data_IF_060699710757
#
_entry.id   IF_060699710757
#
_cell.length_a   1.000
_cell.length_b   1.000
_cell.length_c   1.000
_cell.angle_alpha   90.00
_cell.angle_beta   90.00
_cell.angle_gamma   90.00
#
_symmetry.space_group_name_H-M   'P 1'
#
loop_
_entity.id
_entity.type
_entity.pdbx_description
1 polymer ?
#
# COMPACT_ATOMS: atom_id res chain seq x y z
N UNK A 1 -5.85 -0.91 -19.13
CA UNK A 1 -6.93 -1.59 -19.00
C UNK A 1 -7.35 -0.34 -18.14
N UNK A 2 -8.57 0.34 -18.69
CA UNK A 2 -9.32 1.85 -18.42
C UNK A 2 -9.90 1.09 -17.30
N UNK A 3 -10.91 2.39 -16.37
CA UNK A 3 -11.50 2.17 -15.44
C UNK A 3 -12.79 1.32 -15.75
N UNK A 4 -13.23 1.38 -17.13
CA UNK A 4 -14.37 0.39 -17.09
C UNK A 4 -14.31 -1.05 -16.89
N UNK A 5 -13.07 -1.47 -16.95
CA UNK A 5 -12.39 -2.75 -16.67
C UNK A 5 -12.55 -2.99 -15.25
N UNK A 6 -13.00 -1.93 -14.42
CA UNK A 6 -12.85 -1.93 -12.34
C UNK A 6 -14.19 -1.67 -12.12
N UNK A 7 -15.14 -1.11 -12.56
CA UNK A 7 -16.72 -1.45 -12.17
C UNK A 7 -17.08 -2.65 -12.02
N UNK A 8 -16.77 -3.67 -12.43
CA UNK A 8 -17.17 -5.23 -12.46
C UNK A 8 -17.11 -5.32 -10.99
N UNK A 9 -17.90 -6.82 -10.27
CA UNK A 9 -17.75 -6.94 -8.92
C UNK A 9 -16.57 -7.43 -8.80
N UNK A 10 -15.76 -7.17 -7.57
CA UNK A 10 -14.39 -7.56 -6.85
C UNK A 10 -13.50 -7.54 -8.06
N UNK A 11 -13.56 -6.86 -9.09
CA UNK A 11 -12.20 -6.01 -10.25
C UNK A 11 -11.43 -5.25 -9.54
N UNK A 12 -11.45 -4.89 -8.17
CA UNK A 12 -11.04 -3.87 -8.16
C UNK A 12 -9.54 -4.98 -6.59
N UNK A 13 -10.22 -6.18 -6.37
CA UNK A 13 -9.24 -7.50 -5.38
C UNK A 13 -8.35 -8.09 -6.60
N UNK A 14 -8.66 -7.78 -7.90
CA UNK A 14 -7.62 -8.87 -8.60
C UNK A 14 -6.55 -8.19 -9.09
N UNK A 15 -5.59 -7.43 -7.86
CA UNK A 15 -4.17 -7.22 -8.04
C UNK A 15 -3.62 -7.70 -6.95
N UNK A 16 -3.10 -9.33 -7.21
CA UNK A 16 -2.18 -9.99 -6.44
C UNK A 16 -3.03 -10.71 -5.42
N UNK A 17 -4.20 -10.64 -5.17
CA UNK A 17 -4.86 -11.42 -4.45
C UNK A 17 -4.12 -13.61 -4.68
N UNK A 18 -3.97 -14.08 -3.80
CA UNK A 18 -3.73 -15.60 -3.58
C UNK A 18 -4.41 -16.40 -3.14
N UNK A 19 -4.97 -17.38 -3.28
CA UNK A 19 -5.56 -18.35 -2.93
C UNK A 19 -4.65 -19.73 -2.92
N UNK A 20 -4.77 -20.59 -1.62
CA UNK A 20 -4.20 -21.71 -1.80
C UNK A 20 -4.84 -23.12 -2.39
N UNK A 21 -4.32 -24.06 -3.46
CA UNK A 21 -5.16 -24.52 -4.04
C UNK A 21 -4.01 -26.05 -4.21
N UNK A 22 -3.39 -25.79 -2.99
CA UNK A 22 -2.50 -27.20 -2.99
C UNK A 22 -2.91 -28.65 -2.84
N UNK A 23 -2.95 -29.50 -4.01
CA UNK A 23 -3.62 -30.98 -3.82
C UNK A 23 -3.40 -31.26 -1.97
N UNK A 24 -4.77 -31.62 -2.11
CA UNK A 24 -5.37 -32.16 -0.93
C UNK A 24 -6.35 -31.25 0.31
N UNK A 25 -6.06 -30.20 -0.18
CA UNK A 25 -7.21 -28.80 0.17
C UNK A 25 -8.80 -29.17 -0.41
N UNK A 26 -9.60 -29.29 0.28
CA UNK A 26 -11.59 -29.50 0.09
C UNK A 26 -11.55 -28.40 -0.67
N UNK A 27 -11.05 -27.43 -0.71
CA UNK A 27 -11.60 -26.11 -1.86
C UNK A 27 -10.40 -25.10 -1.50
N UNK A 28 -10.46 -23.85 -2.71
CA UNK A 28 -9.32 -23.12 -2.07
C UNK A 28 -9.55 -21.92 -1.16
N UNK A 29 -8.39 -22.03 -0.60
CA UNK A 29 -8.43 -20.95 0.60
C UNK A 29 -7.69 -19.14 0.25
N UNK A 30 -8.83 -18.51 0.77
CA UNK A 30 -7.84 -17.16 0.66
C UNK A 30 -6.81 -17.13 1.46
N UNK A 31 -5.42 -16.82 0.83
CA UNK A 31 -4.07 -16.26 2.43
C UNK A 31 -3.14 -15.65 1.53
N UNK A 32 -3.60 -14.73 0.83
CA UNK A 32 -3.01 -13.16 0.61
C UNK A 32 -3.94 -12.67 -0.01
N UNK A 33 -4.64 -10.76 0.31
CA UNK A 33 -5.26 -9.95 0.01
C UNK A 33 -4.24 -8.67 0.30
N UNK A 34 -4.20 -8.25 -0.50
CA UNK A 34 -3.57 -7.46 -0.94
C UNK A 34 -4.12 -5.67 -0.64
N UNK A 35 -3.70 -4.43 -1.12
CA UNK A 35 -4.62 -3.64 -1.17
C UNK A 35 -5.07 -3.61 -2.52
N UNK A 36 -6.82 -2.80 -2.41
CA UNK A 36 -7.37 -3.06 -3.52
C UNK A 36 -6.65 -2.04 -4.51
N UNK A 37 -6.77 -2.10 -5.76
CA UNK A 37 -6.42 -1.24 -6.85
C UNK A 37 -6.72 0.16 -6.40
N UNK A 38 -6.26 0.89 -6.35
CA UNK A 38 -6.67 2.59 -6.51
C UNK A 38 -5.90 3.28 -6.99
N UNK A 39 -6.40 4.29 -7.76
CA UNK A 39 -5.62 5.24 -9.38
C UNK A 39 -5.20 6.33 -8.41
N UNK A 40 -4.21 7.09 -9.54
CA UNK A 40 -3.91 8.62 -9.79
C UNK A 40 -5.20 9.41 -9.36
N UNK A 41 -5.18 10.49 -8.77
CA UNK A 41 -5.99 10.92 -8.74
C UNK A 41 -6.72 11.98 -10.07
N UNK A 42 -6.05 12.06 -10.86
CA UNK A 42 -6.25 12.85 -12.26
C UNK A 42 -6.75 11.62 -13.08
N UNK A 43 -6.63 10.21 -12.78
CA UNK A 43 -7.26 8.97 -13.21
C UNK A 43 -8.48 8.40 -13.27
N UNK A 44 -8.54 8.94 -12.07
CA UNK A 44 -10.03 8.38 -11.69
C UNK A 44 -11.09 8.84 -12.02
N UNK A 45 -12.50 8.07 -12.53
CA UNK A 45 -13.58 9.14 -13.16
C UNK A 45 -14.35 9.48 -11.82
N UNK A 46 -14.38 9.70 -10.25
CA UNK A 46 -14.66 9.94 -9.47
C UNK A 46 -14.54 11.35 -8.91
N UNK A 47 -15.89 11.93 -9.18
CA UNK A 47 -15.19 13.40 -8.11
C UNK A 47 -15.07 13.09 -6.93
N UNK A 48 -13.65 13.32 -6.48
CA UNK A 48 -13.08 13.24 -5.26
C UNK A 48 -13.96 14.45 -4.10
N UNK A 49 -14.05 15.74 -4.97
CA UNK A 49 -13.99 16.77 -3.76
C UNK A 49 -15.75 16.30 -3.26
N UNK A 50 -16.09 15.37 -3.83
CA UNK A 50 -17.50 15.16 -2.95
C UNK A 50 -17.15 14.09 -1.57
N UNK A 51 -15.92 14.06 -1.35
CA UNK A 51 -15.67 13.21 0.20
C UNK A 51 -14.64 14.50 0.54
N UNK A 52 -14.56 13.94 1.65
CA UNK A 52 -12.96 15.08 2.56
C UNK A 52 -11.60 14.11 2.69
N UNK A 53 -10.66 14.64 2.84
CA UNK A 53 -9.54 14.56 2.96
C UNK A 53 -9.45 13.99 4.23
N UNK A 54 -8.70 12.51 3.97
CA UNK A 54 -8.47 11.36 5.82
C UNK A 54 -7.13 11.92 5.57
N UNK A 55 -6.54 10.77 5.80
CA UNK A 55 -5.08 10.48 5.92
C UNK A 55 -4.34 10.38 4.98
N UNK A 56 -2.71 11.13 4.97
CA UNK A 56 -2.19 11.00 3.63
C UNK A 56 -0.87 10.23 4.29
N UNK A 57 -0.34 9.43 3.43
CA UNK A 57 0.74 8.42 3.60
C UNK A 57 1.86 8.99 2.77
N UNK A 58 3.04 8.69 2.51
CA UNK A 58 3.95 9.12 2.10
C UNK A 58 3.94 8.11 0.95
N UNK A 59 4.51 8.33 -0.26
CA UNK A 59 3.98 6.96 -1.14
C UNK A 59 5.72 6.88 -1.50
N UNK A 60 5.93 5.87 -1.07
CA UNK A 60 7.58 5.04 -0.91
C UNK A 60 7.28 4.58 -2.63
N UNK A 61 8.58 4.51 -3.09
CA UNK A 61 8.79 4.20 -5.11
C UNK A 61 9.53 3.20 -4.91
N UNK A 62 9.16 1.67 -4.61
CA UNK A 62 9.82 0.56 -4.74
C UNK A 62 8.81 -0.52 -4.92
N UNK A 63 8.70 -1.70 -4.15
CA UNK A 63 7.96 -3.07 -4.92
C UNK A 63 7.12 -3.03 -3.67
N UNK A 64 5.34 -3.53 -4.00
CA UNK A 64 4.49 -3.90 -3.05
C UNK A 64 4.98 -5.11 -2.75
N UNK A 65 5.13 -5.60 -1.29
CA UNK A 65 5.11 -7.06 -1.05
C UNK A 65 4.25 -7.41 0.25
N UNK A 66 3.67 -8.73 0.00
CA UNK A 66 2.32 -8.97 1.04
C UNK A 66 2.84 -10.31 1.85
N UNK A 67 2.26 -10.69 2.83
CA UNK A 67 2.53 -11.32 3.60
C UNK A 67 1.28 -12.41 3.11
N UNK A 68 1.74 -13.91 3.71
CA UNK A 68 0.65 -14.67 3.35
C UNK A 68 1.56 -16.23 4.23
N UNK A 69 0.60 -17.44 4.72
CA UNK A 69 1.20 -18.37 5.45
C UNK A 69 1.09 -19.46 4.85
N UNK A 70 2.67 -19.99 4.71
CA UNK A 70 2.84 -21.26 3.89
C UNK A 70 3.63 -22.45 5.02
N UNK A 71 2.52 -23.47 5.38
CA UNK A 71 3.18 -24.32 6.65
C UNK A 71 3.21 -23.69 7.78
N UNK A 72 1.95 -23.26 8.24
CA UNK A 72 2.52 -22.15 9.49
C UNK A 72 3.44 -20.81 9.67
N UNK A 73 4.65 -21.11 8.58
CA UNK A 73 5.42 -19.76 8.46
C UNK A 73 5.34 -18.86 7.26
N UNK A 74 5.55 -17.43 7.88
CA UNK A 74 4.98 -16.00 7.29
C UNK A 74 6.32 -16.41 6.02
N UNK A 75 5.54 -16.33 4.95
CA UNK A 75 6.12 -16.16 3.72
C UNK A 75 5.94 -14.36 2.97
N UNK A 76 6.59 -14.26 1.97
CA UNK A 76 6.58 -13.02 1.31
C UNK A 76 6.27 -12.93 -0.21
N UNK A 77 5.54 -12.55 -0.68
CA UNK A 77 5.17 -12.42 -2.06
C UNK A 77 5.66 -10.77 -3.06
N UNK A 78 5.57 -10.80 -4.00
CA UNK A 78 5.26 -9.24 -4.31
C UNK A 78 3.79 -9.41 -5.00
N UNK A 79 3.95 -8.90 -5.99
CA UNK A 79 2.57 -8.36 -6.70
C UNK A 79 2.25 -10.14 -7.42
N UNK A 80 2.65 -10.49 -8.06
CA UNK A 80 2.87 -11.30 -8.94
C UNK A 80 3.80 -12.70 -9.17
N UNK A 81 4.89 -12.43 -8.02
CA UNK A 81 5.83 -13.77 -8.09
C UNK A 81 5.88 -13.75 -6.08
N UNK A 82 6.50 -15.49 -6.41
CA UNK A 82 6.75 -15.97 -4.73
C UNK A 82 8.28 -15.85 -4.52
N UNK A 83 9.04 -16.04 -5.64
CA UNK A 83 10.51 -15.94 -5.70
C UNK A 83 11.01 -14.89 -6.93
N UNK A 84 10.62 -13.88 -6.64
CA UNK A 84 11.50 -13.11 -7.21
C UNK A 84 12.41 -12.20 -6.84
N UNK A 85 13.66 -11.45 -6.81
CA UNK A 85 14.66 -11.08 -6.22
C UNK A 85 14.23 -9.50 -5.47
N UNK A 86 13.11 -9.37 -5.12
CA UNK A 86 12.34 -8.29 -4.47
C UNK A 86 11.82 -9.32 -3.17
N UNK A 87 11.33 -10.38 -3.65
CA UNK A 87 10.95 -11.39 -2.53
C UNK A 87 12.28 -11.93 -1.84
N UNK A 88 13.38 -12.08 -2.20
CA UNK A 88 14.50 -12.62 -1.79
C UNK A 88 14.95 -11.49 -0.83
N UNK A 89 15.05 -10.20 -1.26
CA UNK A 89 15.66 -9.48 -0.75
C UNK A 89 14.45 -8.50 0.62
N UNK A 90 13.16 -8.64 0.40
CA UNK A 90 12.47 -8.78 1.44
C UNK A 90 12.31 -9.77 2.55
N UNK A 91 12.50 -11.13 2.47
CA UNK A 91 12.81 -11.92 3.07
C UNK A 91 13.96 -11.62 3.97
N UNK A 92 14.77 -10.83 3.20
CA UNK A 92 16.63 -11.07 4.04
C UNK A 92 16.01 -9.76 4.86
N UNK A 93 15.29 -8.88 4.83
CA UNK A 93 14.99 -7.62 5.85
C UNK A 93 14.41 -7.94 6.79
N UNK A 94 13.49 -8.99 6.54
CA UNK A 94 12.59 -9.79 7.49
C UNK A 94 13.15 -10.42 8.48
N UNK A 95 14.08 -11.13 8.32
CA UNK A 95 14.21 -12.44 9.22
C UNK A 95 15.78 -10.93 9.41
N UNK A 96 16.00 -10.45 9.72
CA UNK A 96 16.83 -9.32 10.81
C UNK A 96 16.48 -8.77 11.41
N UNK A 97 15.17 -9.14 11.84
CA UNK A 97 14.13 -8.00 12.47
C UNK A 97 13.18 -9.34 13.11
N UNK A 98 13.80 -10.35 14.63
CA UNK A 98 13.35 -11.38 14.95
C UNK A 98 11.58 -11.00 15.58
N UNK A 99 11.79 -9.86 16.39
CA UNK A 99 10.27 -8.93 16.80
C UNK A 99 9.25 -8.70 15.80
N UNK A 100 9.45 -7.67 15.00
CA UNK A 100 8.83 -7.91 13.85
C UNK A 100 8.57 -8.62 13.01
N UNK A 101 9.19 -9.97 12.57
CA UNK A 101 8.71 -11.30 12.49
C UNK A 101 7.49 -11.90 13.00
N UNK A 102 7.92 -12.02 14.37
CA UNK A 102 6.90 -12.72 15.36
C UNK A 102 5.71 -11.65 15.46
N UNK A 103 5.54 -10.20 15.12
CA UNK A 103 4.60 -9.37 15.51
C UNK A 103 3.80 -9.81 14.01
N UNK A 104 4.62 -9.92 12.70
CA UNK A 104 3.52 -10.35 11.48
C UNK A 104 2.83 -11.93 11.48
N UNK A 105 3.89 -12.83 11.94
CA UNK A 105 3.32 -14.07 11.85
C UNK A 105 2.13 -14.32 12.50
N UNK A 106 1.86 -13.84 14.02
CA UNK A 106 0.86 -13.75 15.06
C UNK A 106 -0.65 -12.77 14.39
N UNK A 107 -0.21 -11.83 13.94
CA UNK A 107 -1.46 -11.35 12.79
C UNK A 107 -1.76 -12.20 11.81
N UNK A 108 -0.74 -12.44 10.98
CA UNK A 108 -1.05 -13.96 9.87
C UNK A 108 -1.79 -14.85 10.18
N UNK A 109 -1.85 -15.39 11.25
CA UNK A 109 -2.07 -16.32 11.61
C UNK A 109 -3.57 -16.21 12.13
N UNK A 110 -4.09 -15.12 12.34
CA UNK A 110 -5.43 -14.46 12.61
C UNK A 110 -6.46 -13.96 11.56
N UNK A 111 -5.35 -14.57 10.22
CA UNK A 111 -6.09 -14.17 9.13
C UNK A 111 -5.94 -12.42 8.47
N UNK A 112 -5.00 -11.90 8.39
CA UNK A 112 -4.91 -10.85 8.18
C UNK A 112 -3.49 -10.83 7.23
N UNK A 113 -3.31 -9.57 5.55
CA UNK A 113 -2.72 -9.74 5.09
C UNK A 113 -2.35 -8.10 5.74
N UNK A 114 -0.80 -8.78 5.48
CA UNK A 114 0.31 -7.55 6.22
C UNK A 114 0.97 -6.87 4.66
N UNK A 115 0.78 -5.71 4.56
CA UNK A 115 1.39 -4.64 3.29
C UNK A 115 2.55 -4.21 3.37
N UNK A 116 3.79 -4.29 2.77
CA UNK A 116 5.11 -3.75 2.75
C UNK A 116 5.07 -2.69 1.35
N UNK A 117 5.93 -1.83 1.58
CA UNK A 117 6.87 -1.48 0.07
C UNK A 117 8.19 -1.98 0.67
N UNK A 118 8.71 -2.67 -0.09
CA UNK A 118 10.55 -2.68 -0.26
C UNK A 118 10.72 -1.91 -1.09
N UNK A 119 12.47 -1.12 -0.55
CA UNK A 119 13.02 0.04 -1.09
C UNK A 119 14.33 -0.69 -0.99
N UNK A 120 14.55 -0.23 -2.43
CA UNK A 120 16.10 -0.79 -2.73
C UNK A 120 17.25 -0.18 -3.22
N UNK A 121 18.48 0.15 -3.30
CA UNK A 121 19.12 0.55 -4.12
C UNK A 121 19.34 -0.02 -5.33
N UNK A 122 18.81 -1.28 -5.26
CA UNK A 122 19.34 -2.32 -6.42
C UNK A 122 18.08 -2.61 -7.11
N UNK A 123 16.60 -2.16 -6.71
CA UNK A 123 15.39 -1.74 -7.21
C UNK A 123 15.05 -0.44 -7.65
N UNK A 124 15.85 0.19 -8.16
CA UNK A 124 15.85 1.58 -8.25
C UNK A 124 14.31 1.92 -9.22
N UNK A 125 13.63 2.59 -9.16
CA UNK A 125 11.88 3.05 -9.73
C UNK A 125 12.11 3.51 -10.47
N UNK A 126 12.53 5.21 -9.82
CA UNK A 126 12.72 6.37 -9.93
C UNK A 126 13.73 7.13 -9.08
N UNK A 127 13.40 7.17 -7.25
CA UNK A 127 13.84 7.33 -6.35
C UNK A 127 15.30 6.75 -5.82
N UNK A 128 16.47 7.34 -5.91
CA UNK A 128 17.49 6.75 -5.32
C UNK A 128 17.24 6.17 -3.85
N UNK A 129 17.25 5.02 -3.36
CA UNK A 129 17.25 4.62 -2.06
C UNK A 129 18.57 4.02 -1.46
N UNK A 130 19.23 4.13 -0.62
CA UNK A 130 20.30 3.98 0.28
C UNK A 130 20.96 2.49 0.42
N UNK A 131 19.51 2.27 1.12
CA UNK A 131 19.36 0.86 2.26
C UNK A 131 18.66 -0.12 1.17
N UNK A 132 18.43 -1.16 1.85
CA UNK A 132 17.25 -2.20 1.22
C UNK A 132 16.30 -1.95 2.69
N UNK A 133 15.29 -1.51 2.48
CA UNK A 133 14.27 -1.62 3.56
C UNK A 133 12.94 -1.84 3.01
N UNK A 134 12.58 -2.24 4.16
CA UNK A 134 10.95 -3.14 4.34
C UNK A 134 10.20 -2.63 4.93
N UNK A 135 9.56 -1.46 4.45
CA UNK A 135 8.47 -0.50 5.18
C UNK A 135 6.64 -1.16 5.52
N UNK A 136 6.28 -0.90 6.10
CA UNK A 136 4.84 -1.14 6.25
C UNK A 136 3.90 -0.25 6.23
N UNK A 137 2.95 -0.41 5.20
CA UNK A 137 2.11 0.58 4.26
C UNK A 137 0.16 -0.17 4.92
N UNK A 138 -0.03 -1.08 5.05
CA UNK A 138 -0.96 -1.43 5.88
C UNK A 138 -1.37 -2.58 5.57
N UNK A 139 -2.92 -3.26 6.30
CA UNK A 139 -2.93 -4.92 6.54
C UNK A 139 -4.45 -4.59 6.57
N UNK A 140 -4.56 -5.96 5.90
CA UNK A 140 -6.11 -6.36 5.23
C UNK A 140 -6.32 -7.44 6.07
N UNK A 141 -8.43 -7.01 6.74
CA UNK A 141 -8.33 -8.84 6.97
C UNK A 141 -8.93 -9.37 6.00
N UNK A 142 -8.85 -10.96 5.98
CA UNK A 142 -9.41 -11.60 4.73
C UNK A 142 -10.95 -12.47 5.26
N UNK A 143 -11.51 -11.40 6.34
CA UNK A 143 -12.66 -11.93 7.06
C UNK A 143 -13.36 -10.81 6.25
N UNK A 144 -13.04 -9.73 6.60
CA UNK A 144 -13.91 -8.49 6.19
C UNK A 144 -13.58 -7.71 5.44
N UNK A 145 -11.99 -7.67 4.78
CA UNK A 145 -12.00 -7.11 3.73
C UNK A 145 -11.50 -5.64 4.05
N UNK A 146 -11.63 -5.24 5.73
CA UNK A 146 -11.24 -4.18 6.29
C UNK A 146 -9.68 -3.72 5.97
N UNK A 147 -9.30 -2.41 5.25
CA UNK A 147 -8.34 -2.17 4.91
C UNK A 147 -7.40 -1.06 6.20
N UNK A 148 -6.46 -1.18 7.19
CA UNK A 148 -6.14 -0.42 8.13
C UNK A 148 -5.29 0.32 7.84
N UNK A 149 -5.45 1.81 7.48
CA UNK A 149 -4.75 2.46 6.82
C UNK A 149 -4.18 3.72 7.92
N UNK A 150 -3.21 4.89 7.60
CA UNK A 150 -2.97 5.65 8.72
C UNK A 150 -3.34 5.80 9.86
N UNK A 151 -4.04 6.46 10.51
CA UNK A 151 -4.11 6.64 11.95
C UNK A 151 -5.03 5.28 12.37
N UNK A 152 -5.88 4.27 11.18
CA UNK A 152 -6.67 3.11 12.00
C UNK A 152 -5.46 2.16 12.05
N UNK A 153 -4.32 2.42 11.12
CA UNK A 153 -3.33 1.35 11.23
C UNK A 153 -2.78 1.26 12.68
N UNK A 154 -2.48 2.88 13.23
CA UNK A 154 -1.59 2.88 13.83
C UNK A 154 -2.28 2.32 15.06
N UNK A 155 -3.39 3.20 15.50
CA UNK A 155 -3.96 2.67 16.53
C UNK A 155 -4.34 0.79 16.81
N UNK A 156 -4.39 0.62 15.56
CA UNK A 156 -4.83 -0.79 15.58
C UNK A 156 -3.26 -1.86 16.21
N UNK A 157 -2.55 -0.93 15.96
CA UNK A 157 -0.93 -1.44 16.27
C UNK A 157 -0.72 -1.22 17.43
N UNK A 158 -1.40 -0.38 18.30
CA UNK A 158 -0.89 0.65 19.72
C UNK A 158 -0.80 -0.69 20.44
N UNK A 159 0.16 -0.61 21.40
CA UNK A 159 0.71 -1.57 22.51
C UNK A 159 0.67 -2.67 22.28
N UNK A 160 0.22 -3.62 21.13
CA UNK A 160 0.33 -5.37 20.60
C UNK A 160 1.25 -5.12 19.91
N UNK A 161 1.63 -4.15 19.01
CA UNK A 161 2.79 -4.80 17.94
C UNK A 161 3.67 -3.62 17.97
N UNK A 162 4.88 -3.33 18.38
CA UNK A 162 5.54 -1.97 18.69
C UNK A 162 6.36 -2.02 17.40
N UNK A 163 7.11 -3.26 17.61
CA UNK A 163 7.50 -3.57 15.70
C UNK A 163 7.04 -2.95 14.41
N UNK A 164 5.82 -3.75 14.47
CA UNK A 164 4.97 -3.22 13.02
C UNK A 164 5.12 -1.53 13.33
N UNK A 165 4.42 -1.14 14.49
CA UNK A 165 4.38 0.40 14.57
C UNK A 165 5.74 1.23 14.20
N UNK A 166 6.70 0.94 14.78
CA UNK A 166 7.87 1.49 14.39
C UNK A 166 8.27 1.50 13.10
N UNK A 167 7.63 0.16 12.09
CA UNK A 167 8.38 -0.03 10.90
C UNK A 167 7.55 0.74 9.75
N UNK A 168 5.93 1.12 10.55
CA UNK A 168 5.45 2.26 9.82
C UNK A 168 5.74 3.26 8.98
N UNK A 169 4.92 3.61 7.55
CA UNK A 169 5.38 4.33 6.90
C UNK A 169 4.41 5.82 7.45
N UNK A 170 5.37 6.63 7.41
CA UNK A 170 5.36 7.73 7.78
C UNK A 170 3.72 8.08 6.92
N UNK A 171 2.81 9.16 7.60
CA UNK A 171 1.35 9.25 7.45
C UNK A 171 0.75 10.76 8.68
N UNK A 172 0.10 11.51 7.93
CA UNK A 172 -0.17 12.91 8.65
C UNK A 172 -2.03 12.73 8.66
N UNK A 173 -2.44 12.65 9.46
CA UNK A 173 -4.36 12.96 9.63
C UNK A 173 -4.46 14.56 8.78
N UNK A 174 -5.09 14.87 8.09
CA UNK A 174 -5.26 15.96 7.29
C UNK A 174 -7.02 16.18 7.54
N UNK A 175 -7.89 15.20 8.39
CA UNK A 175 -9.11 15.07 8.58
C UNK A 175 -9.80 16.32 8.91
N UNK A 176 -8.93 17.35 10.13
CA UNK A 176 -9.48 18.67 10.61
C UNK A 176 -8.82 19.93 9.63
N UNK A 177 -7.73 19.82 8.68
CA UNK A 177 -7.63 20.87 7.67
C UNK A 177 -7.38 21.10 6.60
N UNK A 178 -8.64 20.16 6.20
CA UNK A 178 -9.24 20.25 4.86
C UNK A 178 -10.44 20.41 5.30
N UNK A 179 -10.94 21.44 5.46
CA UNK A 179 -12.77 21.81 6.07
C UNK A 179 -13.14 22.60 4.47
N UNK A 180 -12.93 23.27 3.54
CA UNK A 180 -13.27 23.94 2.52
C UNK A 180 -12.95 23.37 0.96
N UNK A 181 -13.69 23.60 0.33
CA UNK A 181 -13.20 22.89 -1.86
C UNK A 181 -12.05 23.58 -1.86
N UNK A 182 -12.15 25.08 -1.35
CA UNK A 182 -10.72 25.69 -1.53
C UNK A 182 -9.52 25.02 -1.25
N UNK A 183 -9.31 24.76 0.00
CA UNK A 183 -8.34 24.43 1.12
C UNK A 183 -7.95 22.49 0.21
N UNK A 184 -9.29 22.01 0.37
CA UNK A 184 -9.09 21.07 -0.80
C UNK A 184 -8.59 21.15 -1.72
N UNK A 185 -8.70 21.62 -3.04
CA UNK A 185 -7.85 22.13 -4.13
C UNK A 185 -6.61 22.57 -3.94
N UNK A 186 -6.47 23.85 -3.03
CA UNK A 186 -4.90 24.12 -2.23
C UNK A 186 -3.82 22.36 -1.90
N UNK A 187 -4.69 21.83 -1.32
CA UNK A 187 -4.07 20.53 -0.68
C UNK A 187 -3.38 19.89 -1.73
N UNK A 188 -4.43 19.33 -2.59
CA UNK A 188 -3.81 18.67 -3.73
C UNK A 188 -2.76 19.02 -4.73
N UNK A 189 -3.23 20.62 -5.28
CA UNK A 189 -1.76 21.58 -5.51
C UNK A 189 -0.50 21.78 -4.79
N UNK A 190 -0.55 21.45 -3.87
CA UNK A 190 0.68 21.47 -2.47
C UNK A 190 1.31 20.74 -3.05
N UNK A 191 0.68 19.32 -2.76
CA UNK A 191 0.95 17.80 -3.16
C UNK A 191 2.01 17.66 -4.66
N UNK A 192 1.52 18.08 -5.23
CA UNK A 192 1.81 18.66 -6.67
C UNK A 192 3.18 19.45 -7.57
N UNK A 193 3.10 20.68 -6.33
CA UNK A 193 4.01 21.09 -6.68
C UNK A 193 5.57 20.76 -5.57
N UNK A 194 5.52 19.67 -4.67
CA UNK A 194 6.69 19.19 -4.03
C UNK A 194 7.72 18.80 -5.10
N UNK A 195 8.79 18.84 -5.00
CA UNK A 195 10.45 18.14 -5.71
C UNK A 195 10.93 16.96 -5.11
N UNK A 196 10.16 16.40 -3.95
CA UNK A 196 11.22 15.21 -3.41
C UNK A 196 10.17 14.08 -2.70
N UNK A 197 10.45 12.94 -3.39
CA UNK A 197 9.35 12.21 -2.91
C UNK A 197 8.51 11.61 -4.62
N UNK A 198 8.00 10.48 -3.87
CA UNK A 198 6.85 10.00 -5.52
C UNK A 198 5.67 11.29 -5.19
N UNK A 199 5.06 11.41 -4.14
CA UNK A 199 3.67 11.85 -3.37
C UNK A 199 3.31 11.31 -2.53
N UNK A 200 1.93 11.14 -2.49
CA UNK A 200 1.27 10.46 -1.12
C UNK A 200 0.30 9.51 -1.98
N UNK A 201 -0.30 8.53 -1.26
CA UNK A 201 -1.64 7.66 -0.67
C UNK A 201 -2.48 8.66 -0.06
N UNK A 202 -3.61 8.96 -0.61
CA UNK A 202 -4.60 10.08 0.40
C UNK A 202 -5.77 9.37 0.39
N UNK A 203 -5.98 8.88 1.48
CA UNK A 203 -7.22 8.78 1.70
C UNK A 203 -8.55 9.73 1.20
N UNK A 204 -9.47 9.16 0.70
CA UNK A 204 -10.93 10.10 0.71
C UNK A 204 -12.12 9.62 1.15
N UNK A 205 -12.92 10.12 2.38
CA UNK A 205 -13.59 9.95 3.28
C UNK A 205 -14.82 10.37 2.79
N UNK A 206 -16.26 9.57 2.22
CA UNK A 206 -17.28 9.98 2.05
C UNK A 206 -18.60 9.90 3.24
N UNK A 207 -19.22 10.51 3.00
CA UNK A 207 -20.22 10.70 3.54
C UNK A 207 -21.89 9.63 4.23
N UNK A 208 -21.23 8.58 3.30
CA UNK A 208 -21.73 7.16 3.53
C UNK A 208 -20.99 6.99 4.64
N UNK A 209 -19.72 6.97 5.34
CA UNK A 209 -18.86 6.32 6.33
C UNK A 209 -17.66 5.57 5.85
N UNK A 210 -18.02 5.47 4.40
CA UNK A 210 -16.99 4.77 3.74
C UNK A 210 -15.51 5.69 3.17
N UNK A 211 -14.71 5.09 2.87
CA UNK A 211 -13.51 5.30 2.49
C UNK A 211 -12.63 4.70 1.02
N UNK A 212 -12.28 5.23 0.06
CA UNK A 212 -11.23 4.94 -0.77
C UNK A 212 -9.94 5.54 -0.78
N UNK A 213 -8.82 5.05 -1.50
CA UNK A 213 -7.81 5.59 -1.51
C UNK A 213 -7.22 5.96 -3.03
N UNK A 214 -6.72 7.65 -2.89
CA UNK A 214 -6.14 7.77 -4.43
C UNK A 214 -5.04 7.96 -4.23
N UNK A 215 -3.92 7.98 -4.89
CA UNK A 215 -2.73 8.49 -5.27
C UNK A 215 -2.36 9.70 -6.05
N UNK A 216 -1.66 11.09 -5.42
CA UNK A 216 -1.64 12.17 -5.99
C UNK A 216 -0.10 12.42 -6.13
N UNK A 217 0.72 12.13 -6.91
CA UNK A 217 2.30 12.38 -7.74
C UNK A 217 2.65 13.69 -7.80
N UNK A 218 3.75 14.17 -7.09
CA UNK A 218 4.62 14.94 -7.68
C UNK A 218 5.18 15.37 -8.94
N UNK A 219 5.22 16.55 -9.51
CA UNK A 219 4.98 16.68 -11.03
C UNK A 219 6.56 16.48 -11.41
N UNK A 220 7.37 16.78 -10.43
CA UNK A 220 8.71 16.47 -10.57
C UNK A 220 9.35 15.06 -10.90
N UNK A 221 8.70 14.07 -10.11
CA UNK A 221 8.24 12.95 -9.75
C UNK A 221 7.58 12.04 -11.57
N UNK A 222 6.76 12.86 -11.83
CA UNK A 222 5.76 12.20 -13.32
C UNK A 222 6.71 12.54 -14.23
N UNK A 223 7.35 13.74 -14.26
CA UNK A 223 8.31 13.55 -15.53
C UNK A 223 9.57 13.21 -15.26
N UNK A 224 10.24 12.58 -14.14
CA UNK A 224 11.33 11.95 -14.53
C UNK A 224 10.86 10.15 -14.58
N UNK A 225 9.46 10.21 -13.89
CA UNK A 225 9.15 8.29 -14.26
C UNK A 225 8.73 8.60 -16.29
N UNK A 226 8.05 9.73 -16.75
CA UNK A 226 8.05 10.04 -17.89
C UNK A 226 9.28 9.72 -18.71
N UNK A 227 10.52 10.28 -18.36
CA UNK A 227 11.82 10.59 -19.28
C UNK A 227 12.49 8.67 -18.98
N UNK A 228 12.66 8.02 -17.78
CA UNK A 228 12.41 6.83 -17.51
C UNK A 228 11.92 5.62 -18.45
N UNK A 229 10.30 6.01 -18.85
CA UNK A 229 9.61 5.34 -19.81
C UNK A 229 9.88 5.38 -20.93
N UNK A 230 10.37 6.63 -21.36
CA UNK A 230 10.85 7.07 -22.33
C UNK A 230 11.90 7.89 -22.59
N UNK A 231 13.31 6.69 -22.94
CA UNK A 231 14.70 7.66 -22.60
C UNK A 231 15.34 8.56 -23.49
N UNK A 232 14.75 8.35 -24.80
CA UNK A 232 14.74 9.18 -26.18
C UNK A 232 13.67 10.54 -26.32
N UNK A 233 13.17 10.84 -25.13
CA UNK A 233 12.42 12.27 -25.60
C UNK A 233 12.95 13.23 -24.28
#
# INVERSE_FOLDING_TARGET
MGWVSFTELASMDCRGIMFDVTDGVSSPSLVCLPPQKFFEYEHDSRDHTLGRIGDKMVKLDGSLISTFLHKSQIRLKSKASLDSQQVRLAESCLYQNSQLRREIQSLAEQGYTINFELTSPRNRIVIPYTIDQLTLLSIRSHITGEHLFGTRLAQFLQDKYPAMLANMVSYENCSNSVDTCEKYLKFIETIRQETTGEGYVVEIELNDGTSYLTKVKNSNFLQLEMKKKNPNL
#
